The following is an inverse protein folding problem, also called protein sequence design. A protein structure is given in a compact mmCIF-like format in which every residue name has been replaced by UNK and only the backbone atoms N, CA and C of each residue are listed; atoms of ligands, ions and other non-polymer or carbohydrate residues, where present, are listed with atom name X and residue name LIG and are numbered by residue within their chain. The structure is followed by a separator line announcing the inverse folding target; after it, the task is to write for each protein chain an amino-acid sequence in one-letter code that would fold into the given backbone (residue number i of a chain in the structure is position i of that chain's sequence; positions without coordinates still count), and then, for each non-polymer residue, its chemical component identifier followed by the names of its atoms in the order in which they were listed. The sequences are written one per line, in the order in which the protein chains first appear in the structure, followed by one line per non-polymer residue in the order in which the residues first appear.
data_IF_302450309664
#
_entry.id   IF_302450309664
#
_cell.length_a   1.000
_cell.length_b   1.000
_cell.length_c   1.000
_cell.angle_alpha   90.00
_cell.angle_beta   90.00
_cell.angle_gamma   90.00
#
_symmetry.space_group_name_H-M   'P 1'
#
loop_
_entity.id
_entity.type
_entity.pdbx_description
1 polymer ?
#
# COMPACT_ATOMS: atom_id res chain seq x y z
N UNK A 1 -22.89 9.79 35.46
CA UNK A 1 -22.10 10.77 35.84
C UNK A 1 -21.40 10.91 34.08
N UNK A 2 -20.91 12.14 34.65
CA UNK A 2 -21.83 13.05 33.06
C UNK A 2 -20.05 13.02 32.42
N UNK A 3 -19.32 12.15 32.11
CA UNK A 3 -18.46 11.87 31.27
C UNK A 3 -19.18 11.36 29.82
N UNK A 4 -19.70 12.49 29.05
CA UNK A 4 -21.24 11.81 28.24
C UNK A 4 -20.12 11.63 26.73
N UNK A 5 -21.05 10.48 26.26
CA UNK A 5 -20.67 9.93 24.74
C UNK A 5 -19.93 11.22 23.83
N UNK A 6 -18.87 11.83 24.08
CA UNK A 6 -18.60 12.86 22.81
C UNK A 6 -17.77 11.84 21.78
N UNK A 7 -18.47 12.37 20.81
CA UNK A 7 -17.76 11.38 19.47
C UNK A 7 -16.64 11.99 19.57
N UNK A 8 -15.18 11.18 18.99
CA UNK A 8 -14.11 11.77 19.18
C UNK A 8 -13.60 12.06 17.46
N UNK A 9 -13.58 13.48 17.37
CA UNK A 9 -12.86 13.67 16.66
C UNK A 9 -11.84 13.54 16.47
N UNK A 10 -11.17 13.53 15.01
CA UNK A 10 -10.36 13.53 13.88
C UNK A 10 -9.85 14.27 13.34
N UNK A 11 -8.73 15.71 13.56
CA UNK A 11 -8.10 16.30 12.77
C UNK A 11 -7.50 15.81 11.66
N UNK A 12 -7.49 15.78 10.42
CA UNK A 12 -6.54 15.42 9.52
C UNK A 12 -5.90 16.91 9.26
N UNK A 13 -4.82 17.22 9.91
CA UNK A 13 -4.47 18.73 9.80
C UNK A 13 -3.78 19.28 8.31
N UNK A 14 -2.66 18.36 7.80
CA UNK A 14 -2.47 18.57 6.43
C UNK A 14 -3.62 17.21 5.40
N UNK A 15 -3.80 18.29 4.68
CA UNK A 15 -4.78 16.95 3.24
C UNK A 15 -3.57 16.01 2.50
N UNK A 16 -3.66 14.77 2.38
CA UNK A 16 -2.73 14.67 1.41
C UNK A 16 -3.34 14.61 -0.18
N UNK A 17 -1.80 14.56 -0.66
CA UNK A 17 -2.19 15.28 -1.96
C UNK A 17 -2.95 14.53 -3.12
N UNK A 18 -3.09 13.00 -2.42
CA UNK A 18 -4.17 12.10 -3.69
C UNK A 18 -5.49 11.60 -3.72
N UNK A 19 -6.06 12.55 -3.69
CA UNK A 19 -7.50 12.94 -3.43
C UNK A 19 -7.98 12.00 -2.09
N UNK A 20 -7.62 11.51 -1.20
CA UNK A 20 -7.46 10.63 -0.09
C UNK A 20 -8.81 11.03 0.16
N UNK A 21 -10.23 10.07 0.30
CA UNK A 21 -11.10 10.61 1.07
C UNK A 21 -11.52 9.98 2.42
N UNK A 22 -11.29 10.70 3.20
CA UNK A 22 -12.00 10.11 4.41
C UNK A 22 -13.71 10.55 4.68
N UNK A 23 -14.28 10.14 5.24
CA UNK A 23 -15.72 10.26 5.63
C UNK A 23 -15.84 10.99 6.61
N UNK A 24 -16.69 12.37 6.59
CA UNK A 24 -16.60 13.45 7.60
C UNK A 24 -17.07 12.30 8.99
N UNK A 25 -18.01 11.70 8.79
CA UNK A 25 -18.58 10.33 9.85
C UNK A 25 -18.81 9.39 8.99
N UNK A 26 -17.98 8.24 10.41
CA UNK A 26 -18.11 6.90 10.07
C UNK A 26 -18.46 5.90 11.71
N UNK A 27 -18.72 4.78 11.14
CA UNK A 27 -18.45 3.62 12.25
C UNK A 27 -17.58 2.50 11.93
N UNK A 28 -17.28 2.11 13.30
CA UNK A 28 -16.41 0.93 12.98
C UNK A 28 -17.29 -0.27 12.85
N UNK A 29 -16.86 -1.81 13.03
CA UNK A 29 -17.51 -2.90 13.03
C UNK A 29 -18.21 -3.01 14.47
N UNK A 30 -17.24 -2.34 15.44
CA UNK A 30 -17.45 -2.64 16.94
C UNK A 30 -18.89 -1.28 17.39
N UNK A 31 -19.02 -0.74 16.13
CA UNK A 31 -20.22 0.35 16.90
C UNK A 31 -19.69 1.62 16.99
N UNK A 32 -18.42 1.54 17.47
CA UNK A 32 -17.50 2.95 17.86
C UNK A 32 -17.78 4.07 16.51
N UNK A 33 -18.41 5.46 17.24
CA UNK A 33 -18.56 6.56 15.88
C UNK A 33 -17.37 7.53 16.09
N UNK A 34 -17.25 7.72 14.84
CA UNK A 34 -15.65 8.99 14.56
C UNK A 34 -15.91 9.61 13.87
N UNK A 35 -15.83 11.08 14.01
CA UNK A 35 -15.96 12.97 12.90
C UNK A 35 -14.71 12.94 12.75
N UNK A 36 -14.50 13.16 11.22
CA UNK A 36 -12.91 13.87 10.97
C UNK A 36 -13.08 15.11 10.02
N UNK A 37 -12.42 15.76 10.21
CA UNK A 37 -11.89 17.27 9.73
C UNK A 37 -10.55 17.55 9.59
N UNK A 38 -10.87 18.87 8.31
CA UNK A 38 -9.59 19.30 7.84
C UNK A 38 -9.35 20.70 8.25
N UNK A 39 -10.66 21.32 9.06
CA UNK A 39 -10.47 22.21 9.80
C UNK A 39 -9.45 22.90 10.70
N UNK A 40 -8.24 23.04 10.45
CA UNK A 40 -7.31 23.40 12.15
C UNK A 40 -8.06 24.14 12.59
N UNK A 41 -8.75 25.17 12.94
CA UNK A 41 -9.41 25.67 13.94
C UNK A 41 -10.23 24.77 14.95
N UNK A 42 -10.18 23.46 14.94
CA UNK A 42 -10.70 22.51 15.67
C UNK A 42 -9.64 21.51 16.03
N UNK A 43 -8.46 22.21 16.00
CA UNK A 43 -7.26 21.25 17.23
C UNK A 43 -7.46 21.18 18.04
N UNK A 44 -8.18 22.22 19.14
CA UNK A 44 -7.88 21.94 20.72
C UNK A 44 -9.29 20.95 21.28
N UNK A 45 -10.20 20.71 20.34
CA UNK A 45 -11.67 20.20 19.98
C UNK A 45 -11.48 18.73 19.85
N UNK A 46 -9.88 18.70 19.08
CA UNK A 46 -10.01 16.94 18.40
C UNK A 46 -9.23 16.02 19.29
N UNK A 47 -9.80 14.63 19.52
CA UNK A 47 -9.42 13.96 20.14
C UNK A 47 -7.66 13.01 19.10
N UNK A 48 -7.70 12.53 18.09
CA UNK A 48 -7.15 12.41 17.35
C UNK A 48 -6.66 13.33 16.33
N UNK A 49 -5.09 13.75 16.46
CA UNK A 49 -4.62 14.73 15.22
C UNK A 49 -3.65 13.89 14.43
N UNK A 50 -3.48 13.87 13.13
CA UNK A 50 -3.20 13.23 12.20
C UNK A 50 -2.65 14.27 10.91
N UNK A 51 -0.76 13.65 11.52
CA UNK A 51 -0.45 14.88 10.92
C UNK A 51 0.24 14.47 9.73
N UNK A 52 0.03 14.78 8.54
CA UNK A 52 0.87 14.31 7.41
C UNK A 52 2.44 14.75 6.92
N UNK A 53 3.19 14.19 7.25
CA UNK A 53 4.68 14.59 7.51
C UNK A 53 5.25 15.19 6.48
N UNK A 54 5.18 14.74 5.18
CA UNK A 54 5.50 15.84 3.98
C UNK A 54 4.68 17.39 4.01
N UNK A 55 3.75 17.39 4.53
CA UNK A 55 3.17 18.83 4.79
C UNK A 55 3.39 19.55 6.46
N UNK A 56 4.00 18.35 7.12
CA UNK A 56 4.94 19.11 8.41
C UNK A 56 6.05 19.70 7.81
N UNK A 57 6.83 19.28 6.81
CA UNK A 57 8.18 19.25 6.64
C UNK A 57 8.52 20.99 5.88
N UNK A 58 6.90 21.39 4.80
CA UNK A 58 7.12 22.02 4.02
C UNK A 58 6.16 23.43 5.04
N UNK A 59 4.81 23.08 5.46
CA UNK A 59 4.35 24.38 6.58
C UNK A 59 4.91 24.45 8.17
N UNK A 60 5.52 23.41 8.64
CA UNK A 60 5.68 23.12 10.18
C UNK A 60 4.38 22.42 10.69
N UNK A 61 4.98 22.46 12.27
CA UNK A 61 3.78 21.24 13.10
C UNK A 61 3.21 22.20 13.86
N UNK A 62 1.89 22.14 14.32
CA UNK A 62 1.02 22.56 15.42
C UNK A 62 2.38 22.96 16.58
N UNK A 63 2.47 24.02 17.35
CA UNK A 63 3.21 24.23 18.59
C UNK A 63 2.97 23.32 19.24
N UNK A 64 4.44 22.29 19.57
CA UNK A 64 4.36 21.54 21.04
C UNK A 64 3.29 22.14 22.00
N UNK A 65 3.51 23.32 22.70
CA UNK A 65 2.82 24.01 23.18
C UNK A 65 1.45 24.28 23.63
N UNK A 66 0.89 24.00 22.50
CA UNK A 66 -0.97 24.21 22.07
C UNK A 66 -1.60 22.69 22.68
N UNK A 67 -0.39 21.31 22.46
CA UNK A 67 -0.75 19.79 22.57
C UNK A 67 -1.70 19.86 24.15
N UNK A 68 -2.78 19.43 24.59
CA UNK A 68 -3.53 18.62 25.45
C UNK A 68 -3.20 17.29 26.07
N UNK A 69 -3.43 16.84 27.02
CA UNK A 69 -2.71 15.84 27.67
C UNK A 69 -3.44 14.60 26.90
N UNK A 70 -4.59 14.56 26.22
CA UNK A 70 -5.65 13.52 25.74
C UNK A 70 -5.69 13.52 24.50
N UNK A 71 -4.76 14.82 23.45
CA UNK A 71 -5.09 14.57 22.22
C UNK A 71 -3.63 13.36 21.94
N UNK A 72 -3.94 12.30 20.87
CA UNK A 72 -3.13 11.82 20.13
C UNK A 72 -2.31 12.31 19.32
N UNK A 73 -1.27 12.53 18.66
CA UNK A 73 -0.63 13.44 17.88
C UNK A 73 0.06 12.12 16.93
N UNK A 74 -0.62 11.84 15.83
CA UNK A 74 0.09 11.28 14.96
C UNK A 74 0.50 11.25 13.92
N UNK A 75 1.62 10.52 13.66
CA UNK A 75 2.54 10.79 12.53
C UNK A 75 1.51 9.70 11.53
N UNK A 76 1.44 10.63 9.91
CA UNK A 76 1.52 9.88 9.11
C UNK A 76 2.24 9.83 7.82
N UNK A 77 2.09 8.80 7.13
CA UNK A 77 3.55 8.88 6.04
C UNK A 77 2.90 7.47 5.35
N UNK A 78 3.33 7.66 3.98
CA UNK A 78 2.70 6.39 2.99
C UNK A 78 4.17 6.28 1.62
N UNK A 79 5.43 7.06 2.12
CA UNK A 79 6.10 7.28 1.06
C UNK A 79 6.97 6.08 1.81
N UNK A 80 7.70 5.53 0.84
CA UNK A 80 9.01 4.48 1.60
C UNK A 80 9.92 5.08 1.82
N UNK A 81 10.69 4.19 2.83
CA UNK A 81 11.80 4.74 3.60
C UNK A 81 13.00 5.06 2.72
N UNK A 82 13.40 4.89 1.43
CA UNK A 82 14.42 5.33 1.06
C UNK A 82 14.08 6.47 0.21
N UNK A 83 12.94 7.03 0.12
CA UNK A 83 12.09 7.90 -0.29
C UNK A 83 12.38 9.57 0.50
N UNK A 84 12.27 9.13 2.04
CA UNK A 84 12.60 10.08 2.84
C UNK A 84 13.13 10.21 4.03
N UNK A 85 14.73 9.33 3.44
CA UNK A 85 15.20 9.05 4.39
C UNK A 85 16.60 9.80 4.59
N UNK A 86 16.73 11.40 4.03
CA UNK A 86 17.19 12.51 3.52
C UNK A 86 16.39 13.73 4.44
N UNK A 87 15.56 13.34 4.42
CA UNK A 87 14.22 14.27 5.23
C UNK A 87 14.97 14.72 7.16
N UNK A 88 14.28 16.24 7.28
CA UNK A 88 14.47 16.80 8.65
C UNK A 88 13.01 16.09 9.70
N UNK A 89 13.97 15.23 10.62
CA UNK A 89 13.22 14.32 11.75
C UNK A 89 12.79 15.17 12.59
N UNK A 90 13.48 16.58 12.69
CA UNK A 90 13.54 17.33 13.95
C UNK A 90 12.14 17.78 14.57
N UNK A 91 10.99 17.43 14.15
CA UNK A 91 9.76 17.68 14.71
C UNK A 91 9.04 16.17 15.11
N UNK A 92 9.53 15.08 14.69
CA UNK A 92 9.20 13.61 14.92
C UNK A 92 10.32 12.83 15.68
N UNK A 93 11.21 14.06 16.31
CA UNK A 93 11.76 13.55 17.85
C UNK A 93 11.17 13.65 19.11
N UNK A 94 11.91 13.59 20.18
CA UNK A 94 11.85 13.75 21.26
C UNK A 94 9.93 13.46 22.13
N UNK A 95 9.72 12.75 21.57
CA UNK A 95 8.32 11.81 22.00
C UNK A 95 7.43 13.18 21.30
N UNK A 96 7.14 13.61 20.53
CA UNK A 96 6.23 14.73 19.73
C UNK A 96 4.98 13.48 19.50
N UNK A 97 4.94 12.43 18.80
CA UNK A 97 4.18 11.70 18.67
C UNK A 97 3.84 10.69 19.55
N UNK A 98 2.24 10.34 19.95
CA UNK A 98 1.58 9.14 20.34
C UNK A 98 1.91 7.77 19.24
N UNK A 99 1.49 7.97 18.14
CA UNK A 99 1.29 7.03 17.61
C UNK A 99 1.45 7.48 16.03
N UNK A 100 1.78 6.12 15.37
CA UNK A 100 2.50 6.42 14.23
C UNK A 100 1.36 5.06 13.06
N UNK A 101 1.03 6.38 12.16
CA UNK A 101 -0.23 5.49 10.94
C UNK A 101 0.59 5.55 9.89
N UNK A 102 0.52 4.49 9.15
CA UNK A 102 1.63 4.12 8.01
C UNK A 102 1.08 2.57 7.28
N UNK A 103 1.91 2.47 5.99
CA UNK A 103 1.49 1.05 5.64
C UNK A 103 2.27 -0.38 6.06
N UNK A 104 3.59 0.14 7.08
CA UNK A 104 3.67 -0.70 8.23
C UNK A 104 3.28 -1.13 8.86
N UNK A 105 3.11 -2.63 9.37
CA UNK A 105 2.16 -3.55 10.06
C UNK A 105 2.75 -2.83 11.64
N UNK A 106 3.84 -2.98 11.52
CA UNK A 106 4.71 -2.36 12.94
C UNK A 106 4.21 -0.91 13.21
N UNK A 107 3.36 0.02 12.29
CA UNK A 107 2.86 1.24 13.09
C UNK A 107 1.80 1.13 14.19
N UNK A 108 1.63 2.05 14.94
CA UNK A 108 0.40 1.45 16.13
C UNK A 108 -1.04 1.44 15.65
N UNK A 109 -1.10 2.39 14.27
CA UNK A 109 -2.37 2.18 13.51
C UNK A 109 -2.04 1.56 12.15
N UNK A 110 -2.61 0.82 11.65
CA UNK A 110 -1.73 0.10 10.65
C UNK A 110 -3.00 0.36 9.44
N UNK A 111 -2.47 1.07 8.37
CA UNK A 111 -2.52 2.04 7.11
C UNK A 111 -2.16 1.31 5.51
N UNK A 112 -2.77 -0.03 5.30
CA UNK A 112 -2.60 -0.52 4.12
C UNK A 112 -3.15 0.03 3.12
N UNK A 113 -2.38 0.08 1.70
CA UNK A 113 -2.98 0.34 0.52
C UNK A 113 -3.89 -0.37 0.01
N UNK A 114 -4.06 -1.54 0.34
CA UNK A 114 -5.24 -2.55 0.50
C UNK A 114 -5.11 -3.63 1.12
N UNK A 115 -6.06 -4.50 0.61
CA UNK A 115 -6.23 -5.92 1.51
C UNK A 115 -7.42 -6.80 0.80
N UNK A 116 -7.01 -7.73 0.98
CA UNK A 116 -8.35 -8.70 0.45
C UNK A 116 -9.69 -8.53 0.57
N UNK A 117 -10.32 -8.49 1.94
CA UNK A 117 -10.96 -7.73 2.36
C UNK A 117 -11.97 -6.15 2.23
N UNK A 118 -10.88 -5.56 1.72
CA UNK A 118 -11.27 -4.30 0.58
C UNK A 118 -11.13 -4.15 -0.29
N UNK A 119 -10.68 -5.34 -1.16
CA UNK A 119 -10.25 -5.23 -2.73
C UNK A 119 -11.38 -5.01 -3.45
N UNK A 120 -12.72 -5.53 -3.32
CA UNK A 120 -14.02 -5.27 -3.54
C UNK A 120 -14.79 -4.15 -3.53
N UNK A 121 -14.51 -3.58 -2.35
CA UNK A 121 -15.14 -2.77 -1.13
C UNK A 121 -16.14 -3.66 -0.51
N UNK A 122 -16.79 -2.40 0.33
CA UNK A 122 -17.52 -3.06 0.99
C UNK A 122 -19.51 -3.93 0.54
N UNK A 123 -20.01 -4.52 0.84
CA UNK A 123 -20.75 -5.29 0.51
C UNK A 123 -20.96 -6.71 -0.06
N UNK A 124 -22.26 -7.34 -0.56
CA UNK A 124 -21.64 -8.49 -1.01
C UNK A 124 -20.66 -8.68 -2.05
N UNK A 125 -19.72 -9.92 -1.73
CA UNK A 125 -18.10 -10.00 -2.55
C UNK A 125 -18.63 -10.78 -3.36
N UNK A 126 -19.92 -11.67 -3.17
CA UNK A 126 -19.98 -12.96 -3.71
C UNK A 126 -19.32 -13.07 -5.33
N UNK A 127 -20.03 -12.24 -6.17
CA UNK A 127 -19.31 -12.10 -7.26
C UNK A 127 -17.76 -11.94 -7.83
N UNK A 128 -16.95 -11.70 -6.89
CA UNK A 128 -15.53 -11.56 -7.12
C UNK A 128 -14.87 -12.93 -6.66
N UNK A 129 -15.54 -14.70 -6.87
CA UNK A 129 -15.21 -15.46 -6.09
C UNK A 129 -16.14 -16.50 -6.50
N UNK A 130 -15.55 -17.70 -6.88
CA UNK A 130 -15.63 -18.78 -7.65
C UNK A 130 -15.16 -19.36 -9.02
N UNK A 131 -15.30 -20.37 -9.66
CA UNK A 131 -14.91 -20.68 -10.99
C UNK A 131 -15.23 -20.57 -12.24
N UNK A 132 -16.21 -19.70 -11.88
CA UNK A 132 -17.04 -18.99 -12.82
C UNK A 132 -16.32 -17.52 -13.06
N UNK A 133 -16.21 -17.25 -11.89
CA UNK A 133 -15.22 -15.50 -11.94
C UNK A 133 -13.90 -16.23 -12.95
N UNK A 134 -13.18 -17.01 -12.22
CA UNK A 134 -12.13 -17.67 -12.78
C UNK A 134 -12.00 -17.51 -14.43
N UNK A 135 -13.39 -18.28 -14.85
CA UNK A 135 -13.06 -18.60 -16.30
C UNK A 135 -13.21 -17.44 -17.17
N UNK A 136 -13.93 -16.41 -16.42
CA UNK A 136 -14.65 -15.19 -16.98
C UNK A 136 -13.18 -14.27 -17.04
N UNK A 137 -12.49 -14.43 -16.23
CA UNK A 137 -10.92 -14.34 -16.24
C UNK A 137 -10.05 -14.54 -17.00
N UNK A 138 -10.12 -15.40 -17.33
CA UNK A 138 -8.79 -16.48 -17.91
C UNK A 138 -9.53 -16.37 -19.20
N UNK A 139 -11.17 -16.21 -19.75
CA UNK A 139 -11.37 -15.52 -21.38
C UNK A 139 -10.85 -14.46 -21.83
N UNK A 140 -10.32 -13.17 -21.14
CA UNK A 140 -10.40 -12.13 -20.99
C UNK A 140 -8.58 -11.90 -21.77
N UNK A 141 -7.69 -13.29 -21.74
CA UNK A 141 -6.46 -12.97 -21.53
C UNK A 141 -6.28 -12.56 -23.29
N UNK A 142 -4.89 -11.87 -23.63
CA UNK A 142 -4.68 -12.16 -24.88
C UNK A 142 -3.54 -12.64 -25.07
N UNK A 143 -3.07 -13.52 -26.02
CA UNK A 143 -2.02 -14.57 -26.48
C UNK A 143 -0.61 -13.56 -27.50
N UNK A 144 -0.69 -12.48 -27.99
CA UNK A 144 -0.23 -11.58 -28.19
C UNK A 144 0.91 -10.94 -27.51
N UNK A 145 0.86 -10.47 -26.06
CA UNK A 145 1.33 -9.73 -25.37
C UNK A 145 0.43 -10.24 -24.10
N UNK A 146 1.33 -10.46 -23.35
CA UNK A 146 1.58 -11.10 -21.46
C UNK A 146 1.61 -10.83 -21.01
N UNK A 147 2.03 -9.42 -20.48
CA UNK A 147 2.40 -8.67 -19.60
C UNK A 147 2.24 -7.21 -20.00
N UNK A 148 1.96 -5.95 -18.80
CA UNK A 148 2.05 -4.95 -19.23
C UNK A 148 2.44 -4.21 -17.80
N UNK A 149 2.83 -3.12 -17.61
CA UNK A 149 3.84 -2.36 -16.97
C UNK A 149 3.13 -0.61 -17.14
N UNK A 150 2.62 -0.10 -16.11
CA UNK A 150 2.37 1.04 -16.23
C UNK A 150 2.92 1.69 -14.56
N UNK A 151 3.41 2.34 -15.63
CA UNK A 151 4.62 3.61 -14.80
C UNK A 151 4.76 5.24 -15.02
N UNK A 152 4.84 6.34 -14.40
CA UNK A 152 4.64 7.36 -14.77
C UNK A 152 6.15 7.94 -13.56
N UNK A 153 5.83 7.34 -12.76
CA UNK A 153 7.57 8.01 -11.84
C UNK A 153 8.86 7.18 -12.55
N UNK A 154 9.34 8.00 -13.16
CA UNK A 154 10.70 7.69 -13.21
C UNK A 154 11.77 8.37 -13.28
N UNK A 155 11.68 9.06 -12.15
CA UNK A 155 12.81 9.64 -11.23
C UNK A 155 13.99 9.06 -11.55
N UNK A 156 15.31 9.99 -11.13
CA UNK A 156 16.69 9.39 -10.76
C UNK A 156 17.27 8.86 -9.57
N UNK A 157 16.05 8.81 -8.83
CA UNK A 157 16.12 7.90 -7.56
C UNK A 157 16.70 6.18 -7.78
N UNK A 158 17.51 5.66 -6.75
CA UNK A 158 17.86 4.16 -7.36
C UNK A 158 17.10 3.16 -7.53
N UNK A 159 15.44 3.29 -6.46
CA UNK A 159 14.36 2.31 -6.85
C UNK A 159 13.98 2.48 -8.58
N UNK A 160 13.50 3.86 -8.73
CA UNK A 160 12.87 4.20 -10.04
C UNK A 160 13.79 3.44 -11.11
N UNK A 161 15.22 4.00 -10.49
CA UNK A 161 16.01 3.30 -12.02
C UNK A 161 16.54 2.05 -12.36
N UNK A 162 16.16 1.39 -11.00
CA UNK A 162 16.25 -0.52 -11.14
C UNK A 162 15.04 -1.56 -11.58
N UNK A 163 14.30 -0.71 -10.98
CA UNK A 163 12.29 -1.37 -11.54
C UNK A 163 12.56 -0.96 -13.02
N UNK A 164 13.09 0.00 -13.39
CA UNK A 164 12.71 0.31 -14.96
C UNK A 164 14.18 -0.39 -15.71
N UNK A 165 15.26 -0.64 -15.46
CA UNK A 165 16.54 -1.53 -15.81
C UNK A 165 15.68 -3.08 -15.75
N UNK A 166 15.29 -2.94 -14.83
CA UNK A 166 14.44 -4.84 -14.11
C UNK A 166 13.36 -4.90 -15.26
N UNK A 167 12.62 -4.40 -15.53
CA UNK A 167 11.53 -4.29 -16.28
C UNK A 167 11.97 -4.27 -18.00
N UNK A 168 13.09 -3.64 -18.40
CA UNK A 168 13.48 -3.74 -20.00
C UNK A 168 14.72 -4.92 -19.94
N UNK A 169 14.81 -5.19 -19.02
CA UNK A 169 16.03 -6.77 -19.12
C UNK A 169 14.81 -7.83 -18.90
N UNK A 170 13.98 -7.96 -18.66
CA UNK A 170 12.44 -8.99 -18.90
C UNK A 170 12.50 -8.55 -20.19
N UNK A 171 12.10 -7.54 -21.15
CA UNK A 171 11.73 -6.84 -22.92
C UNK A 171 12.52 -7.83 -23.36
N UNK A 172 14.44 -7.50 -23.41
CA UNK A 172 15.41 -8.06 -23.47
C UNK A 172 15.63 -9.46 -23.72
N UNK A 173 15.02 -10.18 -22.39
CA UNK A 173 14.72 -12.05 -22.68
C UNK A 173 13.43 -12.14 -23.24
N UNK A 174 12.76 -11.67 -23.67
CA UNK A 174 11.72 -12.07 -24.45
C UNK A 174 10.34 -12.21 -24.03
N UNK A 175 10.04 -11.60 -23.03
CA UNK A 175 8.82 -11.15 -22.19
C UNK A 175 8.19 -10.28 -23.32
N UNK A 176 6.79 -10.62 -23.57
CA UNK A 176 6.11 -9.39 -24.83
C UNK A 176 5.69 -8.49 -23.58
N UNK A 177 6.20 -7.30 -23.59
CA UNK A 177 5.55 -6.47 -22.40
C UNK A 177 5.12 -5.11 -23.13
N UNK A 178 3.79 -4.64 -23.06
CA UNK A 178 3.09 -3.15 -22.95
C UNK A 178 3.79 -2.41 -21.75
N UNK A 179 4.54 -1.42 -22.15
CA UNK A 179 5.23 -0.25 -21.06
C UNK A 179 4.01 0.87 -21.26
N UNK A 180 3.40 1.55 -20.28
CA UNK A 180 2.58 2.52 -20.40
C UNK A 180 2.67 3.08 -19.46
N UNK A 181 2.31 4.80 -19.55
CA UNK A 181 2.18 5.71 -18.67
C UNK A 181 3.22 7.00 -19.16
N UNK A 182 3.10 7.53 -18.06
CA UNK A 182 3.93 9.28 -18.46
C UNK A 182 5.42 8.93 -18.41
N UNK A 183 5.79 8.05 -18.12
CA UNK A 183 7.61 7.95 -18.46
C UNK A 183 8.03 6.97 -19.95
N UNK A 184 6.75 6.93 -20.79
CA UNK A 184 6.85 6.43 -21.90
C UNK A 184 5.79 7.19 -23.37
N UNK A 185 5.57 8.61 -22.86
CA UNK A 185 5.15 9.18 -23.20
C UNK A 185 3.43 8.83 -24.07
N UNK A 186 2.86 7.72 -23.48
CA UNK A 186 1.80 7.32 -24.40
C UNK A 186 0.93 6.88 -23.56
N UNK A 187 -0.57 6.92 -24.15
CA UNK A 187 -2.06 7.13 -22.99
C UNK A 187 -2.20 6.02 -22.12
N UNK A 188 -2.42 6.79 -21.48
CA UNK A 188 -2.93 6.38 -19.75
C UNK A 188 -4.06 6.17 -19.63
N UNK A 189 -5.40 5.41 -19.60
CA UNK A 189 -6.59 5.69 -18.84
C UNK A 189 -6.45 6.13 -17.22
N UNK A 190 -7.31 6.80 -16.84
CA UNK A 190 -7.46 7.56 -15.20
C UNK A 190 -7.60 5.76 -14.39
N UNK A 191 -5.83 5.44 -13.72
CA UNK A 191 -6.12 4.95 -13.01
C UNK A 191 -6.98 3.53 -12.12
N UNK A 192 -8.04 4.95 -11.22
CA UNK A 192 -9.18 4.70 -10.77
C UNK A 192 -10.27 4.55 -11.78
N UNK A 193 -10.47 4.45 -12.69
CA UNK A 193 -11.29 4.89 -13.78
C UNK A 193 -11.67 3.29 -14.32
N UNK A 194 -12.62 2.67 -14.71
CA UNK A 194 -12.68 1.13 -15.26
C UNK A 194 -12.08 0.40 -16.19
N UNK A 195 -12.17 2.11 -16.90
CA UNK A 195 -11.05 1.36 -18.10
C UNK A 195 -9.78 1.17 -18.45
N UNK A 196 -9.22 1.70 -17.21
CA UNK A 196 -7.76 1.20 -16.92
C UNK A 196 -7.66 -0.40 -16.04
N UNK A 197 -8.53 -0.55 -15.27
CA UNK A 197 -9.05 -2.20 -14.89
C UNK A 197 -9.72 -2.84 -16.25
N UNK A 198 -10.20 -2.45 -17.25
CA UNK A 198 -10.64 -3.24 -18.51
C UNK A 198 -9.49 -3.39 -19.28
N UNK A 199 -8.41 -2.28 -19.68
CA UNK A 199 -7.74 -3.30 -20.37
C UNK A 199 -6.44 -3.52 -19.50
N UNK A 200 -6.32 -3.56 -18.43
CA UNK A 200 -5.19 -4.73 -17.69
C UNK A 200 -5.59 -5.91 -17.31
N UNK A 201 -7.33 -6.25 -17.75
CA UNK A 201 -7.74 -7.57 -17.45
C UNK A 201 -7.44 -8.14 -18.87
N UNK A 202 -6.69 -7.79 -19.33
CA UNK A 202 -6.45 -8.41 -21.13
C UNK A 202 -5.37 -9.21 -21.03
N UNK A 203 -4.20 -8.51 -19.60
CA UNK A 203 -2.63 -9.20 -19.69
C UNK A 203 -2.98 -10.12 -18.40
N UNK A 204 -1.87 -10.84 -19.08
CA UNK A 204 -1.53 -11.97 -17.78
C UNK A 204 -1.33 -11.81 -17.17
N UNK A 205 0.61 -10.88 -16.95
CA UNK A 205 0.88 -10.26 -16.24
C UNK A 205 0.55 -9.05 -15.52
N UNK A 206 1.08 -8.52 -14.58
CA UNK A 206 1.02 -6.86 -14.79
C UNK A 206 2.23 -6.71 -13.29
N UNK A 207 3.16 -5.99 -14.05
CA UNK A 207 4.15 -5.67 -13.34
C UNK A 207 3.94 -4.70 -11.88
N UNK A 208 4.04 -5.62 -11.13
CA UNK A 208 4.20 -4.52 -9.54
C UNK A 208 4.71 -4.08 -8.93
N UNK A 209 5.27 -3.26 -9.81
CA UNK A 209 6.86 -2.67 -9.43
C UNK A 209 6.97 -1.34 -8.50
N UNK A 210 7.52 -1.29 -7.17
CA UNK A 210 7.27 -0.72 -6.57
C UNK A 210 8.25 0.58 -6.48
N UNK A 211 8.07 2.02 -5.83
CA UNK A 211 9.33 2.86 -6.27
C UNK A 211 10.38 2.53 -5.34
N UNK A 212 10.51 1.52 -4.31
CA UNK A 212 11.90 1.26 -3.46
C UNK A 212 11.57 -0.58 -3.63
N UNK A 213 12.95 -1.12 -3.28
CA UNK A 213 13.22 -2.11 -3.50
C UNK A 213 13.30 -2.66 -1.69
N UNK A 214 13.12 -4.11 -1.67
CA UNK A 214 12.97 -4.50 -0.49
C UNK A 214 12.83 -3.47 0.97
N UNK A 215 11.93 -2.75 0.76
CA UNK A 215 11.63 -1.70 2.03
C UNK A 215 10.14 -2.71 2.71
N UNK A 216 10.38 -2.77 3.75
CA UNK A 216 9.65 -3.19 4.34
C UNK A 216 7.79 -2.85 4.43
N UNK A 217 7.09 -3.95 3.81
CA UNK A 217 5.63 -3.90 4.37
C UNK A 217 5.34 -2.38 2.63
N UNK A 218 5.99 -2.19 1.86
CA UNK A 218 5.88 -1.23 0.92
C UNK A 218 4.99 -1.87 0.04
N UNK A 219 3.89 -2.18 0.04
CA UNK A 219 2.83 -2.92 -0.81
C UNK A 219 1.94 -1.91 -1.48
N UNK A 220 1.71 -1.49 -2.06
CA UNK A 220 1.17 -0.57 -2.98
C UNK A 220 -0.19 -0.91 -3.94
N UNK A 221 -1.04 0.21 -4.38
CA UNK A 221 -2.23 0.55 -5.34
C UNK A 221 -1.43 -0.97 -6.32
N UNK A 222 -0.49 -1.19 -6.76
CA UNK A 222 0.22 -1.68 -7.71
C UNK A 222 -0.20 -3.12 -7.85
N UNK A 223 0.25 -3.76 -6.87
CA UNK A 223 -0.30 -5.24 -6.20
C UNK A 223 -1.97 -5.48 -6.33
N UNK A 224 -2.66 -4.45 -5.57
CA UNK A 224 -4.20 -4.18 -4.90
C UNK A 224 -4.85 -3.87 -6.25
N UNK A 225 -4.70 -3.05 -6.59
CA UNK A 225 -5.78 -2.19 -7.35
C UNK A 225 -5.65 -2.35 -8.87
N UNK A 226 -4.01 -2.49 -9.26
CA UNK A 226 -3.72 -2.61 -10.72
C UNK A 226 -4.04 -4.50 -11.18
N UNK A 227 -2.92 -4.89 -9.77
CA UNK A 227 -2.90 -6.46 -10.22
C UNK A 227 -4.17 -7.25 -9.98
N UNK A 228 -4.07 -7.66 -8.73
CA UNK A 228 -5.66 -8.59 -8.32
C UNK A 228 -7.01 -7.38 -8.84
N UNK A 229 -7.51 -6.46 -8.49
CA UNK A 229 -8.51 -5.51 -9.13
C UNK A 229 -8.89 -5.91 -10.16
N UNK A 230 -7.96 -5.98 -11.22
CA UNK A 230 -7.98 -6.11 -12.24
C UNK A 230 -7.85 -7.09 -13.29
N UNK A 231 -7.78 -8.23 -11.94
CA UNK A 231 -7.32 -9.44 -12.64
C UNK A 231 -6.03 -10.37 -13.46
N UNK A 232 -5.47 -9.84 -13.25
CA UNK A 232 -3.85 -9.80 -13.61
C UNK A 232 -3.23 -10.55 -12.34
N UNK A 233 -2.31 -11.58 -12.76
CA UNK A 233 -1.08 -12.19 -11.60
C UNK A 233 -0.14 -10.89 -11.52
N UNK A 234 -0.02 -10.47 -10.44
CA UNK A 234 1.14 -9.38 -10.18
C UNK A 234 2.53 -10.08 -10.13
N UNK A 235 3.72 -9.28 -10.64
CA UNK A 235 4.89 -10.03 -10.55
C UNK A 235 5.63 -8.78 -9.77
N UNK A 236 5.53 -9.45 -8.22
CA UNK A 236 6.51 -8.15 -7.30
C UNK A 236 7.42 -8.00 -7.44
N UNK A 237 8.11 -6.66 -7.54
CA UNK A 237 9.14 -6.29 -7.29
C UNK A 237 9.08 -5.12 -6.46
N UNK A 238 9.83 -4.87 -4.83
CA UNK A 238 9.15 -4.04 -4.24
C UNK A 238 9.67 -4.99 -2.56
N UNK A 239 9.10 -4.89 -1.80
CA UNK A 239 8.98 -5.31 -0.57
C UNK A 239 9.11 -6.99 -0.83
N UNK A 240 10.19 -7.23 0.24
CA UNK A 240 10.58 -8.24 0.50
C UNK A 240 9.27 -9.42 0.78
N UNK A 241 9.75 -10.61 -0.13
CA UNK A 241 8.52 -11.53 -0.68
C UNK A 241 8.30 -12.02 1.12
N UNK A 242 8.74 -12.63 1.68
CA UNK A 242 7.83 -12.37 3.44
C UNK A 242 6.80 -11.60 3.85
N UNK A 243 6.62 -10.30 3.01
CA UNK A 243 5.92 -9.20 3.70
C UNK A 243 4.74 -9.20 2.85
N UNK A 244 4.96 -9.62 1.82
CA UNK A 244 3.84 -10.12 0.56
C UNK A 244 3.44 -11.45 1.25
N UNK A 245 3.94 -12.48 1.29
CA UNK A 245 3.64 -13.08 1.91
C UNK A 245 2.66 -13.42 3.26
N UNK A 246 3.16 -12.79 3.69
CA UNK A 246 2.01 -12.27 5.28
C UNK A 246 0.84 -11.86 5.02
N UNK A 247 0.72 -11.00 3.61
CA UNK A 247 -0.94 -10.15 3.46
C UNK A 247 -1.68 -10.71 2.48
N UNK A 248 -0.70 -11.33 1.52
CA UNK A 248 -1.72 -12.13 0.44
C UNK A 248 -1.97 -13.43 0.37
N UNK A 249 -3.07 -14.06 -0.27
CA UNK A 249 -2.89 -15.46 -0.47
C UNK A 249 -1.94 -16.27 -0.78
N UNK A 250 -1.71 -17.67 -0.28
CA UNK A 250 -0.86 -18.25 -1.06
C UNK A 250 -0.87 -18.61 -2.41
N UNK A 251 0.39 -18.57 -3.08
CA UNK A 251 0.43 -18.90 -4.26
C UNK A 251 -0.38 -18.14 -5.74
N UNK A 252 -0.73 -16.53 -5.13
CA UNK A 252 -1.08 -15.42 -5.52
C UNK A 252 -0.35 -14.58 -7.08
N UNK A 253 0.89 -15.01 -6.61
CA UNK A 253 2.03 -14.00 -7.27
C UNK A 253 2.92 -14.46 -7.64
N UNK A 254 3.67 -13.88 -8.59
CA UNK A 254 5.24 -14.05 -8.74
C UNK A 254 6.20 -13.53 -8.49
N UNK A 255 7.00 -13.64 -7.66
CA UNK A 255 8.57 -12.89 -6.95
C UNK A 255 9.82 -12.86 -7.95
N UNK A 256 10.19 -11.52 -7.49
CA UNK A 256 11.52 -11.99 -8.40
C UNK A 256 12.59 -12.38 -7.65
N UNK A 257 12.42 -12.68 -6.54
CA UNK A 257 13.70 -13.28 -5.36
C UNK A 257 13.40 -14.68 -5.96
N UNK A 258 12.37 -14.81 -6.32
CA UNK A 258 12.28 -16.33 -6.58
C UNK A 258 13.13 -16.84 -8.07
N UNK A 259 13.68 -16.17 -8.32
CA UNK A 259 14.67 -16.39 -10.04
C UNK A 259 16.22 -15.50 -9.07
N UNK A 260 16.94 -16.10 -10.41
CA UNK A 260 18.41 -16.07 -9.97
C UNK A 260 18.81 -14.77 -10.69
N UNK A 261 18.02 -13.83 -11.60
CA UNK A 261 17.79 -12.92 -12.68
C UNK A 261 16.75 -12.15 -13.40
N UNK A 262 16.89 -11.61 -14.05
CA UNK A 262 15.07 -11.39 -14.70
C UNK A 262 15.22 -12.31 -15.95
N UNK A 263 16.60 -13.13 -16.59
CA UNK A 263 16.44 -14.02 -17.72
C UNK A 263 15.55 -15.17 -17.23
N UNK A 264 15.72 -15.67 -15.85
CA UNK A 264 15.31 -17.07 -15.29
C UNK A 264 13.79 -16.48 -15.46
N UNK A 265 13.42 -15.41 -14.75
CA UNK A 265 11.91 -14.80 -14.79
C UNK A 265 11.24 -14.38 -16.02
N UNK A 266 11.80 -14.36 -16.99
CA UNK A 266 11.61 -13.70 -18.38
C UNK A 266 11.01 -15.34 -19.16
N UNK A 267 11.71 -16.20 -18.30
CA UNK A 267 11.45 -17.57 -18.95
C UNK A 267 10.63 -18.48 -18.44
N UNK A 268 10.41 -18.09 -17.27
CA UNK A 268 9.28 -18.63 -16.53
C UNK A 268 7.94 -18.38 -16.86
N UNK A 269 8.18 -16.35 -16.91
CA UNK A 269 6.94 -15.33 -16.82
C UNK A 269 6.49 -16.48 -18.93
N UNK A 270 6.76 -16.68 -19.91
CA UNK A 270 6.91 -16.99 -20.81
C UNK A 270 6.14 -18.52 -20.96
N UNK A 271 6.80 -19.62 -19.92
CA UNK A 271 6.13 -20.53 -20.17
C UNK A 271 4.86 -20.45 -19.39
N UNK A 272 4.62 -19.92 -18.61
CA UNK A 272 3.52 -19.78 -17.62
C UNK A 272 2.46 -18.96 -18.63
N UNK A 273 2.55 -17.95 -19.39
CA UNK A 273 2.18 -17.30 -20.46
C UNK A 273 1.36 -18.47 -21.46
N UNK A 274 2.23 -19.91 -21.63
CA UNK A 274 1.48 -20.39 -22.80
C UNK A 274 0.66 -21.84 -22.25
N UNK A 275 0.89 -21.95 -20.68
CA UNK A 275 -0.16 -22.71 -20.15
C UNK A 275 -1.09 -22.57 -19.26
N UNK A 276 -2.35 -22.71 -19.95
CA UNK A 276 -3.31 -21.83 -19.17
C UNK A 276 -3.74 -22.10 -18.17
N UNK A 277 -3.43 -23.72 -17.72
CA UNK A 277 -3.87 -24.90 -16.28
C UNK A 277 -2.94 -24.04 -15.95
N UNK A 278 -1.63 -24.26 -15.58
CA UNK A 278 -0.69 -23.65 -14.81
C UNK A 278 -0.82 -21.67 -14.18
N UNK A 279 -1.39 -21.50 -15.58
CA UNK A 279 -1.59 -20.17 -15.32
C UNK A 279 -3.01 -20.10 -14.41
N UNK A 280 -4.35 -20.61 -14.36
CA UNK A 280 -5.10 -20.44 -13.80
C UNK A 280 -5.36 -20.90 -12.04
N UNK A 281 -3.93 -21.77 -12.01
CA UNK A 281 -3.45 -21.72 -10.53
C UNK A 281 -3.55 -20.41 -10.00
N UNK A 282 -2.96 -19.49 -10.50
CA UNK A 282 -2.28 -18.54 -9.36
C UNK A 282 -3.85 -17.59 -9.41
N UNK A 283 -5.22 -18.08 -9.32
CA UNK A 283 -6.71 -17.73 -9.17
C UNK A 283 -7.03 -19.03 -8.13
N UNK A 284 -6.93 -19.59 -8.20
CA UNK A 284 -7.24 -20.65 -6.40
C UNK A 284 -8.28 -20.14 -5.27
N UNK A 285 -7.17 -18.90 -5.09
CA UNK A 285 -7.87 -18.18 -3.83
C UNK A 285 -8.92 -17.60 -4.18
N UNK A 286 -9.46 -17.21 -5.47
CA UNK A 286 -10.61 -17.19 -5.59
C UNK A 286 -12.09 -18.16 -5.56
N UNK A 287 -11.52 -19.33 -5.28
CA UNK A 287 -12.14 -20.19 -5.84
C UNK A 287 -12.55 -20.90 -4.51
N UNK A 288 -11.53 -20.68 -3.45
CA UNK A 288 -10.84 -21.45 -2.26
C UNK A 288 -11.59 -20.41 -1.43
N UNK A 289 -11.32 -18.53 -1.78
CA UNK A 289 -11.61 -17.87 -0.79
C UNK A 289 -12.57 -18.09 0.28
N UNK A 290 -12.43 -18.58 1.57
CA UNK A 290 -12.58 -18.47 2.96
C UNK A 290 -13.52 -16.95 3.71
N UNK A 291 -14.82 -17.19 3.90
CA UNK A 291 -15.21 -16.33 4.62
C UNK A 291 -14.52 -15.38 5.27
N UNK A 292 -13.63 -15.91 6.01
CA UNK A 292 -12.49 -15.06 6.89
C UNK A 292 -11.75 -14.15 6.06
N UNK A 293 -11.33 -14.94 4.91
CA UNK A 293 -10.38 -13.35 4.55
C UNK A 293 -11.04 -12.60 3.51
N UNK A 294 -12.79 -12.34 3.24
CA UNK A 294 -13.35 -11.68 2.88
C UNK A 294 -14.07 -10.65 4.30
N UNK A 295 -13.62 -10.85 5.40
CA UNK A 295 -14.29 -10.57 6.29
C UNK A 295 -13.82 -8.94 6.37
N UNK A 296 -14.51 -8.30 6.59
CA UNK A 296 -13.91 -6.89 7.30
C UNK A 296 -13.10 -6.35 8.27
N UNK A 297 -12.15 -5.45 8.15
CA UNK A 297 -11.59 -5.23 9.08
C UNK A 297 -11.35 -3.55 8.91
N UNK A 298 -11.40 -3.12 10.65
CA UNK A 298 -11.11 -1.95 10.76
C UNK A 298 -9.82 -2.03 10.99
N UNK A 299 -8.98 -1.55 9.60
CA UNK A 299 -7.81 -0.86 9.82
C UNK A 299 -7.51 1.19 9.78
N UNK A 300 -6.77 1.48 9.20
CA UNK A 300 -6.42 2.83 9.33
C UNK A 300 -7.23 4.05 10.17
N UNK A 301 -8.23 5.06 9.82
CA UNK A 301 -9.01 5.69 10.74
C UNK A 301 -9.80 4.90 11.65
N UNK A 302 -10.43 4.05 10.76
CA UNK A 302 -11.23 2.78 11.83
C UNK A 302 -10.32 2.47 12.79
N UNK A 303 -9.40 1.25 12.59
CA UNK A 303 -8.22 1.49 14.05
C UNK A 303 -8.14 2.25 14.89
N UNK A 304 -7.76 3.40 14.39
CA UNK A 304 -7.64 4.74 15.17
C UNK A 304 -9.06 5.01 16.10
N UNK A 305 -10.30 5.14 15.62
CA UNK A 305 -11.39 5.54 16.43
C UNK A 305 -11.59 4.20 16.75
N UNK A 306 -11.55 3.15 17.14
CA UNK A 306 -11.60 2.15 17.90
C UNK A 306 -10.34 2.36 19.10
N UNK A 307 -9.26 2.76 18.86
CA UNK A 307 -8.06 3.05 19.75
C UNK A 307 -8.57 4.32 21.10
N UNK A 308 -9.28 5.55 19.77
CA UNK A 308 -9.29 6.80 20.75
C UNK A 308 -10.76 6.09 21.64
N UNK A 309 -11.73 5.57 21.11
CA UNK A 309 -12.69 4.59 22.21
C UNK A 309 -12.04 4.03 23.01
N UNK A 310 -11.38 3.21 23.24
CA UNK A 310 -10.79 2.36 24.24
C UNK A 310 -9.61 3.35 25.19
N UNK A 311 -8.58 4.26 24.67
CA UNK A 311 -8.33 4.76 25.50
C UNK A 311 -9.45 5.72 26.62
N UNK A 312 -10.47 5.88 26.49
CA UNK A 312 -11.28 6.32 27.40
C UNK A 312 -11.48 5.54 28.67
N UNK A 313 -10.88 4.19 28.20
CA UNK A 313 -10.96 3.08 29.44
C UNK A 313 -9.56 2.36 30.17
N UNK A 314 -9.04 2.29 29.05
CA UNK A 314 -7.59 2.23 29.02
C UNK A 314 -6.64 2.33 29.05
N UNK A 315 -5.74 3.27 29.68
CA UNK A 315 -4.83 4.22 29.73
C UNK A 315 -3.44 3.50 28.38
N UNK A 316 -3.64 2.00 28.34
CA UNK A 316 -2.74 0.85 27.57
C UNK A 316 -2.67 1.60 25.97
N UNK A 317 -3.75 2.15 25.55
CA UNK A 317 -3.75 3.00 24.38
C UNK A 317 -2.64 4.17 24.16
N UNK A 318 -2.52 4.76 25.40
CA UNK A 318 -1.82 5.60 24.81
C UNK A 318 -0.36 5.33 25.12
N UNK A 319 0.41 5.95 24.00
CA UNK A 319 1.87 5.64 23.70
C UNK A 319 2.18 6.75 23.44
N UNK A 320 3.82 6.43 23.68
CA UNK A 320 4.70 8.29 22.94
C UNK A 320 5.73 7.44 22.00
N UNK A 321 5.90 7.98 20.59
CA UNK A 321 7.65 7.45 19.71
C UNK A 321 8.55 8.43 20.21
N UNK A 322 9.49 7.92 20.80
CA UNK A 322 10.69 8.50 21.19
C UNK A 322 11.18 9.14 19.99
N UNK A 323 11.79 8.36 18.64
CA UNK A 323 11.94 9.01 17.26
C UNK A 323 11.30 8.55 16.39
N UNK A 324 10.60 9.55 15.34
CA UNK A 324 9.81 8.71 14.39
C UNK A 324 11.35 8.18 13.12
N UNK A 325 12.27 8.93 13.26
CA UNK A 325 13.48 8.60 12.46
C UNK A 325 13.76 6.92 13.09
N UNK A 326 14.15 6.79 13.71
CA UNK A 326 14.63 5.51 14.31
C UNK A 326 13.70 4.68 14.21
N UNK A 327 12.09 4.46 14.67
CA UNK A 327 10.82 3.56 14.44
C UNK A 327 10.94 2.90 12.21
N UNK A 328 11.03 4.63 11.75
CA UNK A 328 10.93 4.02 10.57
C UNK A 328 11.96 3.92 9.41
N UNK A 329 13.60 4.41 9.93
CA UNK A 329 14.51 4.10 8.73
C UNK A 329 15.31 2.98 9.66
N UNK A 330 15.32 3.19 11.23
CA UNK A 330 16.09 2.13 11.56
C UNK A 330 16.07 0.68 12.23
N UNK A 331 14.80 0.35 11.61
CA UNK A 331 14.10 -0.90 11.38
C UNK A 331 14.09 -0.90 9.72
N UNK A 332 14.96 -0.93 9.26
CA UNK A 332 14.71 -1.18 7.36
C UNK A 332 15.51 -2.07 6.96
N UNK A 333 15.53 -2.73 6.10
CA UNK A 333 16.30 -3.37 5.29
C UNK A 333 17.75 -2.54 4.34
N UNK A 334 19.06 -2.50 5.03
CA UNK A 334 20.19 -2.47 3.77
C UNK A 334 19.53 -2.12 2.47
N UNK A 335 19.22 -2.57 1.92
CA UNK A 335 18.78 -2.85 0.12
C UNK A 335 17.96 -1.70 -0.01
N UNK A 336 16.72 -1.58 0.98
CA UNK A 336 15.66 -0.17 0.61
C UNK A 336 16.65 0.69 0.98
N UNK A 337 17.33 1.57 1.69
CA UNK A 337 17.99 2.32 2.54
C UNK A 337 19.06 2.72 1.17
N UNK A 338 20.03 1.68 0.85
CA UNK A 338 21.27 1.81 -0.14
C UNK A 338 21.16 0.75 -1.19
N UNK A 339 20.28 0.43 -1.94
CA UNK A 339 19.83 -0.70 -2.92
C UNK A 339 21.34 -0.77 -3.80
N UNK A 340 21.67 0.32 -4.26
CA UNK A 340 23.16 -0.14 -5.55
C UNK A 340 23.87 -0.48 -4.57
N UNK A 341 24.13 -0.16 -2.97
CA UNK A 341 25.31 -0.99 -2.70
C UNK A 341 25.07 -2.40 -2.15
N UNK A 342 24.28 -3.06 -1.93
CA UNK A 342 23.44 -4.13 -1.96
C UNK A 342 22.89 -4.78 -2.94
N UNK A 343 23.42 -4.78 -3.91
CA UNK A 343 23.54 -5.72 -5.24
C UNK A 343 22.41 -6.11 -6.03
N UNK A 344 21.46 -4.88 -6.00
CA UNK A 344 20.11 -5.48 -6.52
C UNK A 344 20.45 -4.78 -7.78
N UNK A 345 21.93 -4.02 -8.21
CA UNK A 345 22.16 -4.20 -9.89
C UNK A 345 22.42 -5.41 -10.39
N UNK A 346 22.55 -6.86 -10.05
CA UNK A 346 23.59 -7.48 -10.46
C UNK A 346 22.40 -8.92 -10.43
N UNK A 347 21.04 -8.87 -10.50
CA UNK A 347 19.93 -8.93 -10.89
C UNK A 347 19.26 -8.72 -12.05
N UNK A 348 19.76 -7.60 -12.59
CA UNK A 348 19.05 -7.25 -14.10
C UNK A 348 19.32 -7.54 -14.56
#
# INVERSE_FOLDING_TARGET
DASARTIPLILIYYKPYDGFKVPSKFQTIAGNECDTTFDRSKLSESSGVVLYYSGVLIEGAPAAATRTRDQMYTYFGLEPTWAIQGMDYSVGENHFFNWTMSYKRTSSIYFPYGSIDRLFGDGDQSGNYGADVVQKLLSRKRNDVSAVWFVSNCGNGPGPVLRKKFAESLEFHGLKLDKLGGCYGNYAPNRFGPQFSDLISKYKFYLSFENGFHCHDYITEKLWVNAYSSGAVPVVWGAPKADVQAVVPPNSFVHVDDFKNAKELAEYLILLSSNDTAYAQYFQWRVEATHDATTRKDYDFYQMCNMLWGMRHNRSYVSTIPSIKDWFIGEETPECLAPNEHGVGDMV
#
